data_IF_744995838573
#
_entry.id   IF_744995838573
#
_cell.length_a   1.000
_cell.length_b   1.000
_cell.length_c   1.000
_cell.angle_alpha   90.00
_cell.angle_beta   90.00
_cell.angle_gamma   90.00
#
_symmetry.space_group_name_H-M   'P 1'
#
loop_
_entity.id
_entity.type
_entity.pdbx_description
1 polymer ?
#
# COMPACT_ATOMS: atom_id res chain seq x y z
N UNK A 1 -2.83 -42.36 -37.24
CA UNK A 1 -3.62 -41.54 -35.76
C UNK A 1 -1.98 -41.42 -34.82
N UNK A 2 -1.60 -42.68 -34.59
CA UNK A 2 -0.36 -42.79 -33.42
C UNK A 2 0.46 -41.24 -33.34
N UNK A 3 0.95 -40.65 -34.84
CA UNK A 3 1.62 -39.52 -34.82
C UNK A 3 1.11 -38.38 -34.14
N UNK A 4 -0.04 -38.25 -34.55
CA UNK A 4 -0.39 -36.95 -33.41
C UNK A 4 -0.38 -37.03 -32.15
N UNK A 5 0.47 -38.47 -31.19
CA UNK A 5 0.61 -38.28 -30.26
C UNK A 5 2.29 -37.79 -29.98
N UNK A 6 3.26 -37.91 -30.60
CA UNK A 6 4.40 -37.21 -31.03
C UNK A 6 4.33 -36.31 -31.23
N UNK A 7 3.03 -35.56 -32.27
CA UNK A 7 3.13 -34.20 -32.76
C UNK A 7 2.90 -33.51 -31.40
N UNK A 8 2.13 -33.76 -30.40
CA UNK A 8 1.90 -32.90 -29.32
C UNK A 8 3.37 -33.01 -27.87
N UNK A 9 4.08 -33.14 -28.44
CA UNK A 9 5.03 -33.39 -27.66
C UNK A 9 6.31 -32.49 -28.63
N UNK A 10 5.93 -32.53 -29.62
CA UNK A 10 7.10 -31.67 -30.51
C UNK A 10 6.01 -30.25 -30.84
N UNK A 11 4.99 -29.92 -30.35
CA UNK A 11 4.55 -29.04 -30.48
C UNK A 11 4.80 -27.89 -28.99
N UNK A 12 4.49 -28.79 -27.94
CA UNK A 12 5.27 -28.23 -26.93
C UNK A 12 6.67 -27.62 -26.66
N UNK A 13 7.49 -28.22 -27.55
CA UNK A 13 9.21 -28.35 -27.41
C UNK A 13 8.75 -26.93 -28.48
N UNK A 14 8.09 -26.67 -29.73
CA UNK A 14 8.35 -25.36 -30.10
C UNK A 14 7.37 -24.24 -29.67
N UNK A 15 6.25 -24.41 -29.09
CA UNK A 15 5.87 -23.63 -28.26
C UNK A 15 6.64 -22.99 -27.58
N UNK A 16 7.42 -23.33 -26.40
CA UNK A 16 8.27 -22.72 -25.96
C UNK A 16 9.74 -22.21 -26.74
N UNK A 17 9.64 -22.18 -27.59
CA UNK A 17 10.58 -21.53 -28.83
C UNK A 17 9.67 -20.07 -29.25
N UNK A 18 8.59 -20.83 -29.92
CA UNK A 18 7.80 -19.47 -30.64
C UNK A 18 7.31 -18.60 -29.61
N UNK A 19 6.54 -19.19 -28.00
CA UNK A 19 6.18 -18.04 -27.58
C UNK A 19 6.60 -17.87 -26.46
N UNK A 20 6.86 -16.15 -26.51
CA UNK A 20 7.53 -15.57 -25.76
C UNK A 20 7.00 -16.04 -23.86
N UNK A 21 5.59 -16.26 -23.71
CA UNK A 21 4.54 -16.38 -22.61
C UNK A 21 4.88 -17.52 -21.74
N UNK A 22 4.74 -18.65 -22.82
CA UNK A 22 5.33 -19.57 -22.51
C UNK A 22 6.50 -20.41 -22.00
N UNK A 23 7.27 -19.09 -22.91
CA UNK A 23 9.17 -19.24 -22.10
C UNK A 23 9.47 -18.65 -20.78
N UNK A 24 8.47 -17.80 -20.60
CA UNK A 24 8.55 -16.53 -19.35
C UNK A 24 8.09 -17.56 -18.28
N UNK A 25 6.62 -18.57 -18.78
CA UNK A 25 5.68 -19.03 -17.28
C UNK A 25 7.07 -20.51 -16.92
N UNK A 26 7.51 -20.91 -18.33
CA UNK A 26 8.21 -22.31 -17.59
C UNK A 26 9.40 -21.58 -16.92
N UNK A 27 10.31 -20.50 -17.39
CA UNK A 27 11.54 -19.86 -16.83
C UNK A 27 11.57 -19.70 -15.30
N UNK A 28 10.13 -18.91 -15.40
CA UNK A 28 9.97 -18.36 -13.64
C UNK A 28 9.63 -19.58 -13.02
N UNK A 29 8.96 -21.01 -13.62
CA UNK A 29 8.61 -22.04 -12.64
C UNK A 29 10.07 -22.78 -12.50
N UNK A 30 10.93 -22.71 -12.90
CA UNK A 30 12.58 -23.19 -12.94
C UNK A 30 12.84 -22.28 -12.21
N UNK A 31 12.80 -21.16 -12.02
CA UNK A 31 13.74 -20.32 -10.71
C UNK A 31 12.53 -20.19 -9.76
N UNK A 32 11.51 -20.18 -9.62
CA UNK A 32 10.81 -20.00 -8.31
C UNK A 32 11.14 -21.03 -7.70
N UNK A 33 10.72 -22.64 -8.19
CA UNK A 33 10.65 -24.16 -7.78
C UNK A 33 11.10 -24.87 -8.84
N UNK A 34 12.49 -25.42 -8.86
CA UNK A 34 13.03 -25.74 -9.76
C UNK A 34 13.07 -27.38 -9.25
N UNK A 35 12.99 -28.23 -8.49
CA UNK A 35 12.60 -29.38 -7.47
C UNK A 35 11.22 -29.88 -8.37
N UNK A 36 10.12 -28.77 -8.16
CA UNK A 36 8.56 -29.49 -8.61
C UNK A 36 8.88 -29.33 -10.11
N UNK A 37 9.47 -28.28 -10.49
CA UNK A 37 9.56 -28.19 -12.49
C UNK A 37 10.54 -28.97 -13.17
N UNK A 38 11.27 -29.54 -12.55
CA UNK A 38 12.10 -31.16 -13.25
C UNK A 38 11.98 -31.99 -13.06
N UNK A 39 11.16 -32.21 -12.02
CA UNK A 39 10.19 -33.82 -11.41
C UNK A 39 9.32 -33.81 -12.08
N UNK A 40 8.57 -32.46 -12.42
CA UNK A 40 7.11 -32.57 -13.96
C UNK A 40 7.87 -32.65 -15.39
N UNK A 41 8.84 -32.07 -15.51
CA UNK A 41 9.61 -32.11 -16.77
C UNK A 41 10.40 -33.67 -17.09
N UNK A 42 10.81 -34.24 -15.92
CA UNK A 42 11.00 -36.08 -16.03
C UNK A 42 9.77 -36.66 -16.16
N UNK A 43 8.87 -36.61 -15.54
CA UNK A 43 7.58 -37.59 -15.23
C UNK A 43 6.63 -37.07 -17.02
N UNK A 44 6.80 -35.91 -17.53
CA UNK A 44 6.16 -35.70 -19.18
C UNK A 44 7.28 -36.30 -19.79
N UNK A 45 8.53 -36.54 -19.99
CA UNK A 45 9.72 -37.00 -20.94
C UNK A 45 9.20 -38.82 -20.75
N UNK A 46 8.73 -39.09 -19.32
CA UNK A 46 9.07 -40.84 -18.96
C UNK A 46 8.43 -41.42 -20.02
N UNK A 47 6.63 -41.07 -19.98
CA UNK A 47 6.03 -41.99 -21.45
C UNK A 47 6.38 -41.76 -22.23
N UNK A 48 7.38 -40.74 -22.74
CA UNK A 48 7.49 -40.32 -24.33
C UNK A 48 8.53 -41.70 -24.70
N UNK A 49 9.40 -42.07 -23.55
CA UNK A 49 11.05 -42.95 -23.84
C UNK A 49 10.17 -44.23 -23.78
N UNK A 50 9.16 -44.88 -23.38
CA UNK A 50 8.55 -45.72 -22.74
C UNK A 50 7.84 -46.14 -24.52
N UNK A 51 7.07 -45.23 -24.85
CA UNK A 51 6.39 -45.53 -26.62
C UNK A 51 7.38 -46.04 -27.42
N UNK A 52 8.59 -44.57 -27.58
CA UNK A 52 9.76 -44.86 -28.39
C UNK A 52 10.26 -46.11 -27.99
N UNK A 53 10.21 -46.78 -27.00
CA UNK A 53 10.85 -48.00 -26.95
C UNK A 53 10.26 -49.12 -27.85
N UNK A 54 8.48 -49.03 -27.46
CA UNK A 54 7.54 -50.04 -28.18
C UNK A 54 7.48 -49.58 -29.66
N UNK A 55 7.97 -48.11 -29.94
CA UNK A 55 8.01 -47.67 -31.41
C UNK A 55 9.34 -48.77 -32.13
N UNK A 56 10.55 -48.29 -31.32
CA UNK A 56 11.61 -49.37 -32.29
C UNK A 56 11.64 -50.63 -32.28
N UNK A 57 11.28 -51.29 -30.70
CA UNK A 57 10.91 -53.14 -31.13
C UNK A 57 9.68 -53.44 -31.66
N UNK A 58 9.21 -52.85 -32.36
CA UNK A 58 7.34 -53.00 -33.05
C UNK A 58 6.36 -53.63 -32.11
N UNK A 59 6.32 -53.55 -30.72
CA UNK A 59 5.92 -54.35 -29.57
C UNK A 59 4.07 -53.66 -29.92
N UNK A 60 3.11 -54.30 -30.47
CA UNK A 60 1.93 -53.90 -31.00
C UNK A 60 0.81 -54.21 -29.99
N UNK A 61 1.58 -55.25 -29.32
CA UNK A 61 0.56 -56.48 -28.16
C UNK A 61 -0.25 -55.04 -26.79
N UNK A 62 -1.79 -55.42 -26.91
CA UNK A 62 -2.15 -55.08 -26.06
C UNK A 62 -1.78 -54.68 -24.34
N UNK A 63 -0.71 -55.86 -24.38
CA UNK A 63 -0.15 -55.91 -22.74
C UNK A 63 0.72 -54.82 -22.54
N UNK A 64 1.76 -54.29 -23.87
CA UNK A 64 2.17 -53.39 -23.93
C UNK A 64 1.90 -51.76 -23.71
N UNK A 65 0.60 -51.76 -24.39
CA UNK A 65 -0.61 -50.56 -24.30
C UNK A 65 -0.93 -50.34 -22.80
N UNK A 66 -1.36 -51.45 -22.24
CA UNK A 66 -1.81 -51.49 -20.71
C UNK A 66 -0.67 -51.14 -20.00
N UNK A 67 0.52 -51.22 -19.82
CA UNK A 67 1.90 -51.00 -19.24
C UNK A 67 1.77 -49.47 -19.22
N UNK A 68 2.15 -48.97 -20.64
CA UNK A 68 2.16 -47.38 -21.14
C UNK A 68 1.33 -46.25 -20.58
N UNK A 69 -0.23 -46.93 -20.78
CA UNK A 69 -1.35 -46.52 -20.34
C UNK A 69 -1.40 -46.62 -18.59
N UNK A 70 -0.84 -47.28 -18.07
CA UNK A 70 -0.99 -47.43 -16.62
C UNK A 70 0.43 -46.40 -16.15
N UNK A 71 1.64 -46.11 -16.61
CA UNK A 71 2.43 -45.42 -16.63
C UNK A 71 1.92 -43.93 -16.94
N UNK A 72 1.71 -43.98 -18.00
CA UNK A 72 1.00 -42.43 -18.33
C UNK A 72 0.26 -42.00 -17.30
N UNK A 73 -1.23 -42.36 -16.79
CA UNK A 73 -1.99 -42.03 -16.02
C UNK A 73 -1.62 -41.81 -14.44
N UNK A 74 0.15 -42.49 -14.48
CA UNK A 74 0.40 -42.58 -12.99
C UNK A 74 1.29 -41.26 -13.06
N UNK A 75 1.95 -41.03 -13.99
CA UNK A 75 3.03 -39.64 -14.57
C UNK A 75 1.80 -38.52 -14.35
N UNK A 76 0.61 -39.04 -15.12
CA UNK A 76 -0.27 -37.18 -14.86
C UNK A 76 -0.87 -37.06 -13.54
N UNK A 77 -1.07 -38.31 -12.63
CA UNK A 77 -1.40 -38.16 -11.74
C UNK A 77 -0.75 -37.37 -10.20
N UNK A 78 0.31 -37.90 -10.40
CA UNK A 78 1.71 -37.77 -9.68
C UNK A 78 2.17 -36.27 -10.42
N UNK A 79 2.27 -35.98 -11.73
CA UNK A 79 2.45 -34.29 -11.81
C UNK A 79 1.42 -33.16 -11.09
N UNK A 80 -0.01 -33.97 -11.41
CA UNK A 80 -1.08 -32.82 -10.49
C UNK A 80 -0.92 -33.08 -9.24
N UNK A 81 0.05 -34.02 -8.66
CA UNK A 81 -0.46 -33.97 -7.14
C UNK A 81 1.03 -33.23 -6.76
N UNK A 82 2.07 -32.83 -7.42
CA UNK A 82 3.57 -32.15 -6.99
C UNK A 82 2.85 -30.80 -7.38
N UNK A 83 1.96 -30.28 -8.12
CA UNK A 83 1.61 -29.59 -8.58
C UNK A 83 0.70 -28.63 -7.06
N UNK A 84 0.30 -29.64 -6.84
CA UNK A 84 -0.95 -28.81 -5.46
C UNK A 84 0.22 -29.14 -4.41
N UNK A 85 1.04 -29.71 -4.03
CA UNK A 85 1.97 -29.74 -3.34
C UNK A 85 2.78 -28.71 -3.48
N UNK A 86 2.93 -27.79 -4.81
CA UNK A 86 3.61 -26.72 -4.94
C UNK A 86 3.00 -25.58 -4.30
N UNK A 87 1.04 -25.64 -4.61
CA UNK A 87 0.63 -24.95 -4.14
C UNK A 87 0.24 -24.64 -2.67
N UNK A 88 0.27 -25.56 -2.06
CA UNK A 88 -0.03 -26.04 -0.82
C UNK A 88 1.43 -25.18 0.44
N UNK A 89 2.11 -25.23 -0.52
CA UNK A 89 3.95 -24.42 0.13
C UNK A 89 3.69 -23.52 0.25
N UNK A 90 2.99 -22.48 -1.22
CA UNK A 90 3.25 -21.26 -1.55
C UNK A 90 2.41 -20.33 -0.60
N UNK A 91 1.17 -21.21 -0.40
CA UNK A 91 0.01 -20.47 0.18
C UNK A 91 0.32 -20.68 1.63
N UNK A 92 1.26 -21.62 2.42
CA UNK A 92 1.78 -21.42 3.47
C UNK A 92 2.62 -20.90 4.09
N UNK A 93 3.66 -20.65 3.28
CA UNK A 93 4.62 -18.74 2.92
C UNK A 93 4.49 -17.96 2.68
N UNK A 94 3.04 -18.17 1.92
CA UNK A 94 2.11 -16.69 2.08
C UNK A 94 1.51 -16.46 3.38
N UNK A 95 0.80 -17.35 4.05
CA UNK A 95 0.39 -16.63 5.34
C UNK A 95 1.30 -16.35 6.67
N UNK A 96 2.34 -17.38 6.44
CA UNK A 96 3.38 -17.07 7.37
C UNK A 96 4.13 -15.48 7.31
N UNK A 97 4.32 -15.17 5.85
CA UNK A 97 4.60 -13.80 5.49
C UNK A 97 3.55 -12.47 5.77
N UNK A 98 2.49 -13.01 5.91
CA UNK A 98 1.42 -12.18 6.55
C UNK A 98 1.08 -11.85 7.95
N UNK A 99 1.53 -13.05 8.43
CA UNK A 99 1.25 -13.59 9.85
C UNK A 99 2.74 -12.36 10.56
N UNK A 100 3.94 -12.51 10.20
CA UNK A 100 4.90 -12.12 10.30
C UNK A 100 5.47 -10.52 9.99
N UNK A 101 3.80 -9.58 9.12
CA UNK A 101 4.08 -8.78 8.91
C UNK A 101 3.55 -7.78 10.21
N UNK A 102 2.30 -8.65 10.94
CA UNK A 102 1.36 -8.21 11.76
C UNK A 102 1.92 -8.46 12.96
N UNK A 103 2.77 -9.64 13.08
CA UNK A 103 3.48 -9.60 14.61
C UNK A 103 4.78 -8.97 15.02
N UNK A 104 4.84 -7.43 14.62
CA UNK A 104 6.06 -6.97 14.42
C UNK A 104 5.92 -6.19 16.06
N UNK A 105 6.87 -6.55 17.33
CA UNK A 105 6.46 -5.95 18.44
C UNK A 105 6.90 -4.00 18.28
N UNK A 106 6.54 -2.94 18.72
CA UNK A 106 7.47 -1.94 19.19
C UNK A 106 8.14 -0.79 17.90
N UNK A 107 8.04 -0.73 16.51
CA UNK A 107 8.55 -0.33 15.84
C UNK A 107 8.28 1.20 15.12
N UNK A 108 9.01 2.15 14.97
CA UNK A 108 8.50 3.61 14.35
C UNK A 108 7.88 3.19 13.15
N UNK A 109 6.58 4.15 12.49
CA UNK A 109 5.97 3.70 11.54
C UNK A 109 6.58 3.20 10.04
N UNK A 110 8.03 4.30 10.05
CA UNK A 110 8.56 3.57 8.60
C UNK A 110 9.09 2.29 9.01
N UNK A 111 9.36 1.88 9.88
CA UNK A 111 10.20 0.46 10.07
C UNK A 111 8.48 -0.45 9.97
N UNK A 112 7.40 -0.31 10.42
CA UNK A 112 6.74 -1.10 9.99
C UNK A 112 6.08 -1.05 8.49
N UNK A 113 6.37 0.23 8.18
CA UNK A 113 5.64 0.41 6.67
C UNK A 113 6.70 -0.39 5.48
N UNK A 114 7.85 -0.50 6.30
CA UNK A 114 9.38 -1.33 5.69
C UNK A 114 8.71 -3.12 5.82
N UNK A 115 8.53 -3.48 6.76
CA UNK A 115 8.25 -4.99 7.17
C UNK A 115 6.66 -5.08 6.51
N UNK A 116 5.75 -4.09 6.26
CA UNK A 116 4.77 -4.65 5.66
C UNK A 116 4.62 -4.69 4.12
N UNK A 117 5.57 -3.67 3.50
CA UNK A 117 6.12 -3.88 1.86
C UNK A 117 6.66 -5.11 1.84
N UNK A 118 7.61 -5.43 2.46
CA UNK A 118 8.60 -6.53 2.31
C UNK A 118 7.68 -7.88 3.11
N UNK A 119 6.78 -7.87 3.62
CA UNK A 119 5.82 -9.41 3.92
C UNK A 119 5.14 -9.20 2.64
N UNK A 120 4.16 -7.98 2.14
CA UNK A 120 3.52 -8.30 0.67
C UNK A 120 4.30 -8.86 -0.19
N UNK A 121 5.38 -8.14 -0.50
CA UNK A 121 6.46 -8.65 -1.78
C UNK A 121 6.68 -10.04 -1.57
N UNK A 122 6.77 -10.36 -0.55
CA UNK A 122 7.27 -11.89 0.12
C UNK A 122 6.04 -12.99 -0.22
N UNK A 123 4.84 -12.67 -0.05
CA UNK A 123 3.51 -13.03 0.03
C UNK A 123 3.15 -13.21 -1.09
N UNK A 124 3.29 -12.10 -2.21
CA UNK A 124 3.09 -12.12 -3.50
C UNK A 124 3.63 -13.11 -4.30
N UNK A 125 4.97 -13.62 -4.12
CA UNK A 125 6.43 -14.11 -4.62
C UNK A 125 5.95 -15.44 -3.92
N UNK A 126 5.32 -15.93 -3.11
CA UNK A 126 4.48 -16.97 -2.53
C UNK A 126 3.39 -17.90 -3.20
N UNK A 127 2.81 -16.80 -3.69
CA UNK A 127 1.43 -17.07 -4.82
C UNK A 127 1.85 -17.10 -5.65
N UNK A 128 2.99 -16.46 -6.49
CA UNK A 128 3.23 -16.63 -7.84
C UNK A 128 4.22 -18.37 -8.06
N UNK A 129 4.91 -18.57 -6.88
CA UNK A 129 5.78 -20.03 -6.83
C UNK A 129 3.95 -20.80 -6.86
N UNK A 130 3.42 -20.48 -5.87
CA UNK A 130 2.14 -21.97 -5.92
C UNK A 130 0.89 -21.40 -6.62
N UNK A 131 0.63 -20.39 -7.54
CA UNK A 131 0.22 -20.60 -9.08
C UNK A 131 1.03 -21.10 -10.11
N UNK A 132 2.02 -20.81 -10.45
CA UNK A 132 2.63 -21.27 -11.66
C UNK A 132 3.30 -22.85 -11.52
N UNK A 133 3.73 -23.39 -10.03
CA UNK A 133 3.57 -25.07 -9.95
C UNK A 133 2.40 -25.70 -10.72
N UNK A 134 1.17 -24.99 -9.68
CA UNK A 134 -0.02 -25.67 -10.30
C UNK A 134 -0.67 -25.87 -11.53
N UNK A 135 -0.11 -24.83 -12.28
CA UNK A 135 -0.32 -24.20 -13.83
C UNK A 135 0.62 -25.83 -14.33
N UNK A 136 2.02 -25.37 -14.19
CA UNK A 136 2.56 -26.74 -15.15
C UNK A 136 2.39 -28.18 -14.51
N UNK A 137 1.99 -28.81 -13.32
CA UNK A 137 1.80 -29.69 -12.62
C UNK A 137 0.43 -30.34 -13.80
N UNK A 138 -0.90 -29.31 -13.73
CA UNK A 138 -1.80 -29.40 -14.06
C UNK A 138 -1.58 -29.55 -16.46
N UNK A 139 -0.69 -28.90 -16.45
CA UNK A 139 -0.41 -28.64 -18.12
C UNK A 139 0.32 -29.67 -18.59
N UNK A 140 1.50 -30.74 -17.59
CA UNK A 140 1.68 -31.83 -18.03
C UNK A 140 0.60 -32.62 -17.71
N UNK A 141 0.01 -33.15 -16.94
CA UNK A 141 -0.89 -33.77 -16.99
C UNK A 141 -1.88 -34.03 -17.67
N UNK A 142 -2.54 -33.17 -18.31
CA UNK A 142 -3.23 -32.87 -19.43
C UNK A 142 -2.65 -33.35 -20.78
N UNK A 143 -1.68 -32.79 -20.99
CA UNK A 143 -0.75 -33.01 -22.29
C UNK A 143 -0.65 -34.50 -22.25
N UNK A 144 -0.04 -35.01 -21.16
CA UNK A 144 0.36 -36.51 -21.05
C UNK A 144 -0.95 -37.17 -21.48
N UNK A 145 -2.35 -37.25 -21.09
CA UNK A 145 -3.46 -37.85 -21.39
C UNK A 145 -3.87 -37.76 -22.56
N UNK A 146 -4.00 -36.55 -23.46
CA UNK A 146 -3.83 -36.34 -24.31
C UNK A 146 -3.26 -36.94 -25.38
N UNK A 147 -2.13 -36.73 -25.18
CA UNK A 147 -1.23 -38.09 -25.98
C UNK A 147 -1.29 -39.32 -25.31
N UNK A 148 -1.91 -40.08 -24.50
CA UNK A 148 -1.63 -40.63 -24.45
C UNK A 148 -2.94 -41.55 -25.11
N UNK A 149 -4.42 -41.26 -25.55
CA UNK A 149 -5.44 -40.96 -25.99
C UNK A 149 -5.09 -41.55 -27.98
N UNK A 150 -4.00 -40.65 -28.30
CA UNK A 150 -3.43 -40.81 -29.61
C UNK A 150 -2.82 -42.04 -29.60
N UNK A 151 -2.03 -42.27 -28.60
CA UNK A 151 -1.45 -43.16 -28.79
C UNK A 151 -1.59 -44.81 -28.74
N UNK A 152 -2.82 -45.02 -27.76
CA UNK A 152 -4.32 -46.48 -28.02
C UNK A 152 -4.13 -46.59 -29.69
N UNK A 153 -4.65 -45.94 -30.06
CA UNK A 153 -4.45 -46.37 -31.80
C UNK A 153 -2.78 -47.38 -32.38
N UNK A 154 -2.09 -47.14 -32.14
CA UNK A 154 -0.65 -47.57 -32.26
C UNK A 154 -0.90 -49.39 -32.11
N UNK A 155 -1.93 -49.70 -31.08
CA UNK A 155 -1.49 -50.95 -30.71
C UNK A 155 -3.20 -51.89 -30.73
N UNK A 156 -4.21 -51.07 -31.82
CA UNK A 156 -5.31 -51.59 -32.24
C UNK A 156 -5.23 -52.53 -33.28
N UNK A 157 -4.34 -52.37 -34.17
CA UNK A 157 -3.81 -52.94 -35.59
C UNK A 157 -4.03 -55.03 -35.50
N UNK A 158 -3.49 -55.35 -34.60
CA UNK A 158 -3.35 -56.60 -34.17
C UNK A 158 -4.37 -57.74 -34.11
N UNK A 159 -5.64 -57.25 -34.08
CA UNK A 159 -7.16 -57.44 -33.30
C UNK A 159 -7.14 -58.31 -34.98
N UNK A 160 -7.21 -58.24 -36.33
CA UNK A 160 -8.07 -58.97 -36.99
C UNK A 160 -7.66 -60.30 -37.61
N UNK A 161 -6.56 -60.85 -37.17
CA UNK A 161 -6.02 -61.65 -38.27
C UNK A 161 -6.24 -63.54 -37.50
N UNK A 162 -7.09 -63.67 -36.22
CA UNK A 162 -7.11 -64.77 -35.44
C UNK A 162 -8.46 -65.33 -35.19
N UNK A 163 -9.26 -65.24 -36.13
CA UNK A 163 -10.72 -66.07 -36.34
C UNK A 163 -10.71 -66.90 -37.76
N UNK A 164 -10.60 -67.79 -38.18
CA UNK A 164 -10.66 -68.89 -39.11
C UNK A 164 -9.57 -69.98 -39.11
N UNK A 165 -9.45 -71.18 -38.15
CA UNK A 165 -9.11 -72.51 -38.59
C UNK A 165 -9.49 -73.31 -38.29
N UNK A 166 -10.14 -74.44 -38.65
CA UNK A 166 -10.51 -76.33 -38.30
C UNK A 166 -11.57 -76.44 -37.74
N UNK A 167 -12.72 -76.26 -38.71
CA UNK A 167 -13.63 -77.32 -38.63
C UNK A 167 -13.65 -77.95 -39.61
N UNK A 168 -12.84 -79.01 -39.62
CA UNK A 168 -13.04 -80.48 -40.48
C UNK A 168 -11.72 -81.10 -40.49
N UNK A 169 -12.39 -82.67 -39.70
CA UNK A 169 -11.30 -83.83 -40.00
C UNK A 169 -11.05 -84.08 -38.68
N UNK A 170 -11.91 -84.29 -37.49
CA UNK A 170 -11.44 -84.76 -36.23
C UNK A 170 -12.24 -85.87 -35.80
N UNK A 171 -13.69 -86.71 -36.30
CA UNK A 171 -13.92 -87.42 -34.93
C UNK A 171 -13.18 -88.85 -34.79
N UNK A 172 -12.26 -89.25 -35.45
CA UNK A 172 -11.60 -90.21 -34.92
C UNK A 172 -10.31 -89.73 -33.75
N UNK A 173 -9.89 -88.97 -34.17
CA UNK A 173 -8.84 -88.49 -33.30
C UNK A 173 -9.56 -87.74 -32.00
N UNK A 174 -10.57 -86.96 -32.01
CA UNK A 174 -10.85 -86.77 -30.70
C UNK A 174 -11.47 -87.27 -30.07
N UNK A 175 -12.20 -88.80 -29.88
CA UNK A 175 -11.98 -90.15 -29.95
C UNK A 175 -10.81 -90.19 -28.54
N UNK A 176 -10.10 -90.72 -29.11
CA UNK A 176 -8.79 -90.96 -28.97
C UNK A 176 -7.95 -90.06 -27.57
N UNK A 177 -8.15 -88.34 -28.00
CA UNK A 177 -7.68 -87.71 -27.22
C UNK A 177 -8.48 -87.70 -25.87
N UNK A 178 -9.88 -87.76 -26.19
CA UNK A 178 -10.87 -87.83 -25.13
C UNK A 178 -10.85 -88.93 -24.26
N UNK A 179 -10.66 -90.30 -25.00
CA UNK A 179 -9.82 -91.35 -23.80
C UNK A 179 -8.80 -91.19 -23.14
N UNK A 180 -7.70 -90.52 -23.14
CA UNK A 180 -6.40 -90.49 -23.18
C UNK A 180 -6.72 -89.50 -21.47
N UNK A 181 -7.19 -88.64 -22.05
CA UNK A 181 -7.98 -87.41 -21.24
C UNK A 181 -8.54 -88.14 -20.04
N UNK A 182 -9.11 -88.40 -20.36
CA UNK A 182 -10.23 -89.66 -19.17
C UNK A 182 -9.39 -90.69 -18.42
N UNK A 183 -8.02 -91.33 -18.76
CA UNK A 183 -7.29 -91.74 -18.11
C UNK A 183 -6.20 -90.93 -17.46
N UNK A 184 -5.86 -89.97 -17.51
CA UNK A 184 -5.07 -88.83 -17.01
C UNK A 184 -6.41 -88.08 -16.17
N UNK A 185 -7.32 -88.33 -16.27
CA UNK A 185 -7.95 -87.37 -15.13
C UNK A 185 -8.64 -88.21 -14.19
N UNK A 186 -7.98 -89.57 -14.28
CA UNK A 186 -8.85 -91.13 -13.37
C UNK A 186 -7.64 -90.67 -12.44
N UNK A 187 -6.29 -91.13 -13.10
CA UNK A 187 -4.89 -90.97 -12.31
C UNK A 187 -5.01 -89.90 -11.70
N UNK A 188 -5.63 -88.58 -12.13
CA UNK A 188 -5.56 -87.19 -11.45
C UNK A 188 -6.49 -87.27 -9.61
N UNK A 189 -7.56 -88.12 -9.93
CA UNK A 189 -8.50 -88.11 -9.08
C UNK A 189 -7.82 -89.08 -8.21
N UNK A 190 -7.60 -90.63 -8.59
CA UNK A 190 -6.97 -91.50 -7.48
C UNK A 190 -5.72 -90.65 -6.81
N UNK A 191 -4.85 -89.83 -7.53
CA UNK A 191 -3.92 -89.57 -6.81
C UNK A 191 -4.36 -88.18 -5.39
N UNK A 192 -5.44 -87.65 -6.04
CA UNK A 192 -6.32 -86.36 -4.92
C UNK A 192 -6.70 -87.32 -4.06
N UNK A 193 -7.24 -88.51 -4.59
CA UNK A 193 -7.94 -89.20 -3.59
C UNK A 193 -7.08 -89.89 -1.75
N UNK A 194 -5.82 -90.27 -2.78
CA UNK A 194 -4.97 -90.72 -2.09
C UNK A 194 -4.21 -89.87 -1.15
N UNK A 195 -4.27 -88.75 -1.58
CA UNK A 195 -3.22 -87.61 -0.78
C UNK A 195 -4.56 -86.94 -0.02
N UNK A 196 -5.43 -86.91 0.04
CA UNK A 196 -6.75 -86.54 0.81
C UNK A 196 -7.21 -87.33 2.07
N UNK A 197 -7.19 -88.95 1.55
CA UNK A 197 -6.94 -89.51 2.67
C UNK A 197 -5.62 -89.66 3.64
N UNK A 198 -4.62 -89.29 2.93
CA UNK A 198 -3.53 -88.82 3.92
C UNK A 198 -3.59 -87.47 4.30
N UNK A 199 -4.26 -86.75 4.93
CA UNK A 199 -4.10 -85.82 5.85
C UNK A 199 -4.00 -86.10 7.16
N UNK A 200 -2.56 -85.88 7.23
CA UNK A 200 -2.25 -86.98 8.86
C UNK A 200 -3.22 -85.98 10.55
N UNK A 201 -3.61 -86.63 11.20
CA UNK A 201 -3.94 -85.66 12.75
C UNK A 201 -2.64 -84.73 13.01
N UNK A 202 -1.93 -83.98 12.43
CA UNK A 202 -0.92 -82.98 12.85
C UNK A 202 -1.94 -82.14 14.05
N UNK A 203 -2.15 -82.93 15.50
CA UNK A 203 -2.57 -82.05 16.47
C UNK A 203 -1.93 -80.91 16.67
N UNK A 204 -0.62 -80.98 16.41
CA UNK A 204 0.46 -79.77 17.29
C UNK A 204 0.25 -78.68 16.45
N UNK A 205 -0.46 -78.75 15.19
CA UNK A 205 -0.33 -78.02 14.02
C UNK A 205 -2.27 -77.22 14.27
N UNK A 206 -2.94 -77.70 14.76
CA UNK A 206 -4.13 -77.74 15.29
C UNK A 206 -3.73 -76.72 16.63
N UNK A 207 -2.87 -77.39 17.14
CA UNK A 207 -3.05 -76.50 18.68
C UNK A 207 -2.40 -75.44 18.49
N UNK A 208 -1.50 -75.38 17.47
CA UNK A 208 -0.31 -73.55 17.07
C UNK A 208 -1.70 -73.02 16.05
N UNK A 209 -2.62 -73.00 15.34
CA UNK A 209 -3.64 -72.63 15.31
C UNK A 209 -4.26 -72.10 15.85
N UNK A 210 -4.80 -72.58 17.11
CA UNK A 210 -5.27 -72.37 17.94
C UNK A 210 -5.27 -71.35 18.86
N UNK A 211 -3.73 -71.28 19.49
CA UNK A 211 -3.01 -70.26 20.47
C UNK A 211 -2.72 -69.11 19.36
N UNK A 212 -2.42 -69.12 18.24
CA UNK A 212 -2.46 -67.84 17.38
C UNK A 212 -3.50 -67.28 17.05
N UNK A 213 -4.61 -67.98 17.15
CA UNK A 213 -6.09 -67.84 16.87
C UNK A 213 -6.38 -67.21 18.08
N UNK A 214 -6.24 -67.16 19.24
CA UNK A 214 -6.51 -66.71 20.47
C UNK A 214 -5.71 -65.58 20.62
N UNK A 215 -4.73 -65.19 20.41
CA UNK A 215 -3.64 -64.38 20.63
C UNK A 215 -3.88 -63.38 19.52
N UNK A 216 -4.34 -63.68 18.18
CA UNK A 216 -5.22 -62.31 17.47
C UNK A 216 -6.25 -62.02 18.05
N UNK A 217 -7.47 -62.73 18.52
CA UNK A 217 -8.41 -62.49 18.83
C UNK A 217 -8.22 -61.43 20.23
N UNK A 218 -7.32 -61.81 20.92
CA UNK A 218 -6.81 -60.40 22.00
C UNK A 218 -6.23 -59.28 21.62
N UNK A 219 -5.53 -59.37 20.26
CA UNK A 219 -4.77 -58.24 19.93
C UNK A 219 -6.30 -57.58 19.24
N UNK A 220 -6.55 -57.94 18.31
CA UNK A 220 -7.86 -57.82 17.82
C UNK A 220 -8.54 -56.79 18.98
N UNK A 221 -9.16 -57.49 19.82
CA UNK A 221 -10.22 -56.78 20.80
C UNK A 221 -8.99 -55.65 21.34
N UNK A 222 -7.78 -55.33 21.81
CA UNK A 222 -6.91 -53.96 21.92
C UNK A 222 -6.75 -52.98 21.32
N UNK A 223 -7.02 -53.62 19.86
CA UNK A 223 -7.05 -52.91 18.53
C UNK A 223 -8.24 -51.87 18.66
N UNK A 224 -9.60 -52.55 18.99
CA UNK A 224 -11.07 -51.72 18.86
C UNK A 224 -10.71 -51.27 19.92
N UNK A 225 -10.27 -51.14 21.30
CA UNK A 225 -10.37 -50.19 22.78
C UNK A 225 -9.47 -49.45 22.05
N UNK A 226 -8.41 -49.29 21.60
CA UNK A 226 -7.46 -48.38 21.27
C UNK A 226 -8.42 -47.23 20.21
N UNK A 227 -8.91 -48.09 18.72
CA UNK A 227 -9.87 -47.35 18.37
C UNK A 227 -10.82 -46.52 18.68
N UNK A 228 -11.66 -47.14 19.80
CA UNK A 228 -12.58 -46.33 20.47
C UNK A 228 -12.11 -45.07 21.37
N UNK A 229 -10.71 -45.40 22.28
CA UNK A 229 -10.32 -43.84 22.59
C UNK A 229 -9.39 -43.25 21.85
N UNK A 230 -9.37 -43.39 20.94
CA UNK A 230 -9.23 -42.28 19.67
C UNK A 230 -9.92 -41.33 19.21
N UNK A 231 -11.32 -42.41 18.64
CA UNK A 231 -12.26 -41.54 18.54
C UNK A 231 -13.03 -40.97 19.75
N UNK A 232 -12.99 -41.18 20.62
CA UNK A 232 -13.24 -39.95 21.99
C UNK A 232 -12.19 -38.81 21.98
N UNK A 233 -10.92 -39.25 22.41
CA UNK A 233 -10.12 -37.87 22.05
C UNK A 233 -10.48 -36.85 20.73
N UNK A 234 -10.11 -37.67 19.69
CA UNK A 234 -10.89 -37.06 18.46
C UNK A 234 -12.14 -35.64 19.04
N UNK A 235 -12.99 -36.70 19.16
CA UNK A 235 -14.46 -35.68 19.29
C UNK A 235 -14.03 -34.77 20.21
N UNK A 236 -12.72 -34.97 21.45
CA UNK A 236 -12.77 -33.78 21.91
C UNK A 236 -11.67 -32.50 21.83
N UNK A 237 -10.93 -32.67 21.19
CA UNK A 237 -10.22 -32.08 19.97
C UNK A 237 -10.67 -31.18 19.09
N UNK A 238 -11.85 -31.76 18.44
CA UNK A 238 -12.71 -31.16 17.73
C UNK A 238 -13.78 -30.32 18.17
N UNK A 239 -14.47 -30.32 19.67
CA UNK A 239 -14.84 -29.34 20.59
C UNK A 239 -13.82 -28.23 21.27
N UNK A 240 -12.55 -28.40 20.67
CA UNK A 240 -11.34 -27.61 21.27
C UNK A 240 -11.06 -26.45 20.39
N UNK A 241 -11.47 -27.36 19.19
CA UNK A 241 -10.74 -26.90 17.74
C UNK A 241 -12.06 -25.71 17.87
N UNK A 242 -13.46 -26.19 17.74
CA UNK A 242 -14.19 -25.63 17.64
C UNK A 242 -14.81 -24.23 18.27
N UNK A 243 -14.22 -24.11 19.59
CA UNK A 243 -14.49 -23.14 20.79
C UNK A 243 -13.62 -22.67 20.39
N UNK A 244 -12.46 -22.68 19.81
CA UNK A 244 -11.26 -21.34 19.82
C UNK A 244 -11.86 -20.80 18.66
N UNK A 245 -12.02 -21.39 17.36
CA UNK A 245 -12.64 -20.76 15.91
C UNK A 245 -13.84 -19.84 16.47
N UNK A 246 -14.59 -20.21 17.28
CA UNK A 246 -15.73 -18.65 18.10
C UNK A 246 -14.93 -17.81 18.30
N UNK A 247 -14.02 -17.83 19.68
CA UNK A 247 -13.57 -17.20 20.57
C UNK A 247 -12.73 -16.44 19.09
N UNK A 248 -12.01 -17.06 18.00
CA UNK A 248 -11.03 -16.39 17.15
C UNK A 248 -12.30 -15.28 16.34
N UNK A 249 -13.70 -15.83 15.87
CA UNK A 249 -14.70 -15.25 15.10
C UNK A 249 -14.98 -13.76 16.17
N UNK A 250 -15.07 -14.11 17.21
CA UNK A 250 -15.94 -12.87 18.54
C UNK A 250 -14.78 -11.83 18.03
N UNK A 251 -13.53 -12.35 18.20
CA UNK A 251 -12.49 -11.36 18.57
C UNK A 251 -12.11 -10.70 16.95
N UNK A 252 -12.29 -11.22 16.07
CA UNK A 252 -11.91 -10.34 14.73
C UNK A 252 -13.47 -9.42 14.52
N UNK A 253 -14.40 -9.75 14.54
CA UNK A 253 -15.73 -8.85 15.20
C UNK A 253 -15.37 -8.04 15.67
N UNK A 254 -15.06 -7.63 16.90
CA UNK A 254 -14.46 -6.69 17.56
C UNK A 254 -13.24 -5.80 17.14
N UNK A 255 -12.54 -6.87 16.81
CA UNK A 255 -11.78 -5.27 16.05
C UNK A 255 -12.07 -4.68 14.64
N UNK A 256 -12.87 -5.64 13.95
CA UNK A 256 -13.60 -4.39 13.05
C UNK A 256 -14.31 -3.61 13.35
N UNK A 257 -14.87 -3.70 14.74
CA UNK A 257 -15.72 -2.45 14.94
C UNK A 257 -14.63 -1.36 15.66
N UNK A 258 -13.87 -1.62 16.29
CA UNK A 258 -12.97 -1.07 16.42
C UNK A 258 -11.73 -0.41 15.57
N UNK A 259 -11.86 -0.66 14.64
CA UNK A 259 -10.93 -0.42 13.42
C UNK A 259 -12.38 0.56 12.35
N UNK A 260 -13.39 0.02 12.82
CA UNK A 260 -14.88 1.30 12.20
C UNK A 260 -14.49 2.82 12.68
N UNK A 261 -14.62 2.47 14.41
CA UNK A 261 -14.68 3.74 15.07
C UNK A 261 -13.36 4.18 14.84
N UNK A 262 -12.02 3.67 14.79
CA UNK A 262 -10.82 4.82 14.66
C UNK A 262 -11.10 5.23 13.63
N UNK A 263 -11.53 4.42 12.00
CA UNK A 263 -11.82 5.33 11.24
C UNK A 263 -12.42 6.73 11.26
N UNK A 264 -13.50 6.41 12.10
CA UNK A 264 -15.01 7.49 12.20
C UNK A 264 -13.56 8.64 12.97
N UNK A 265 -12.83 8.13 13.73
CA UNK A 265 -12.12 9.25 14.66
C UNK A 265 -10.96 9.97 13.68
N UNK A 266 -10.38 9.49 12.69
CA UNK A 266 -9.49 9.96 11.94
C UNK A 266 -10.29 10.90 11.15
N UNK A 267 -11.40 10.62 10.65
CA UNK A 267 -12.55 11.32 9.88
C UNK A 267 -12.92 12.43 10.62
N UNK A 268 -12.81 12.50 12.02
CA UNK A 268 -12.99 14.33 12.28
C UNK A 268 -11.59 14.63 13.17
N UNK A 269 -10.92 14.30 12.94
CA UNK A 269 -9.48 14.50 13.14
C UNK A 269 -9.28 15.40 11.70
N UNK A 270 -8.99 14.82 10.92
CA UNK A 270 -9.33 15.41 9.35
C UNK A 270 -10.30 16.75 9.00
N UNK A 271 -11.35 16.48 9.16
CA UNK A 271 -12.13 17.91 9.61
C UNK A 271 -12.05 19.17 10.46
N UNK A 272 -11.27 18.42 11.86
CA UNK A 272 -10.98 19.68 12.47
C UNK A 272 -9.50 20.06 12.14
N UNK A 273 -8.72 19.54 11.83
CA UNK A 273 -7.78 20.14 10.85
C UNK A 273 -7.79 20.99 10.18
N UNK A 274 -8.96 21.04 9.02
CA UNK A 274 -9.08 21.84 7.95
C UNK A 274 -9.85 23.12 8.40
N UNK A 275 -11.15 22.86 9.47
CA UNK A 275 -11.17 23.95 10.34
C UNK A 275 -10.37 25.13 11.00
N UNK A 276 -9.28 24.15 11.23
CA UNK A 276 -8.41 25.29 12.12
C UNK A 276 -7.22 25.31 10.91
N UNK A 277 -6.87 24.89 9.55
CA UNK A 277 -6.42 25.85 8.67
C UNK A 277 -7.13 26.93 8.15
N UNK A 278 -8.49 26.30 7.96
CA UNK A 278 -9.54 28.01 7.28
C UNK A 278 -9.49 29.12 8.72
N UNK A 279 -9.29 28.69 10.13
CA UNK A 279 -9.04 29.89 11.23
C UNK A 279 -7.66 30.30 10.98
N UNK A 280 -6.70 29.67 10.85
CA UNK A 280 -5.28 30.66 10.76
C UNK A 280 -5.40 30.94 9.67
N UNK A 281 -5.83 30.71 8.23
CA UNK A 281 -5.93 31.82 7.34
C UNK A 281 -6.51 33.18 7.26
N UNK A 282 -7.83 32.79 8.15
CA UNK A 282 -8.61 33.81 8.51
C UNK A 282 -7.60 34.93 9.43
N UNK A 283 -7.25 34.43 10.66
CA UNK A 283 -6.36 35.38 11.45
C UNK A 283 -5.13 35.52 10.86
N UNK A 284 -4.55 35.46 9.96
CA UNK A 284 -3.57 35.24 8.94
C UNK A 284 -3.58 36.72 7.78
N UNK A 285 -4.76 37.16 7.45
CA UNK A 285 -5.25 37.84 6.75
C UNK A 285 -5.77 39.21 7.61
N UNK A 286 -6.26 38.78 8.58
CA UNK A 286 -6.68 40.07 9.99
C UNK A 286 -5.47 40.66 10.03
N UNK A 287 -3.92 40.24 10.12
CA UNK A 287 -2.85 40.23 10.39
C UNK A 287 -2.45 41.39 9.73
N UNK A 288 -2.24 40.57 8.17
CA UNK A 288 -2.31 41.55 7.45
C UNK A 288 -3.14 43.25 7.11
N UNK A 289 -4.24 42.90 7.53
CA UNK A 289 -5.08 44.03 7.30
C UNK A 289 -4.81 45.48 8.49
N UNK A 290 -4.56 44.45 9.61
CA UNK A 290 -3.69 45.51 10.44
C UNK A 290 -2.67 46.42 10.54
N UNK A 291 -1.57 45.41 9.60
CA UNK A 291 -0.83 46.06 9.33
C UNK A 291 -0.42 46.92 8.32
N UNK A 292 -1.97 46.83 7.22
CA UNK A 292 -2.21 48.31 6.55
C UNK A 292 -2.51 49.26 7.17
N UNK A 293 -3.19 49.05 8.12
CA UNK A 293 -4.06 49.89 9.18
C UNK A 293 -2.61 50.87 9.95
N UNK A 294 -2.08 49.94 10.34
CA UNK A 294 -0.63 50.42 10.80
C UNK A 294 0.19 51.63 10.29
N UNK A 295 0.45 51.15 9.12
CA UNK A 295 1.06 52.43 7.91
C UNK A 295 0.25 53.29 7.48
N UNK A 296 -1.18 53.32 7.23
CA UNK A 296 -1.69 54.47 7.47
C UNK A 296 -1.85 55.24 8.23
N UNK A 297 -1.81 54.66 9.89
CA UNK A 297 -1.24 55.89 11.09
C UNK A 297 -0.33 56.61 10.86
N UNK A 298 0.86 55.39 10.60
CA UNK A 298 2.42 56.09 10.23
C UNK A 298 2.21 57.11 9.80
N UNK A 299 1.68 56.75 8.30
CA UNK A 299 1.89 58.51 7.55
C UNK A 299 1.05 59.30 7.77
N UNK A 300 -0.13 59.31 8.74
CA UNK A 300 -1.28 60.11 8.90
C UNK A 300 -0.22 61.13 10.26
N UNK A 301 0.50 60.13 10.93
CA UNK A 301 1.42 60.78 12.41
C UNK A 301 2.19 61.49 11.61
N UNK A 302 3.32 61.49 10.26
CA UNK A 302 4.24 62.21 9.85
C UNK A 302 3.52 63.54 9.30
N UNK A 303 2.82 63.49 8.46
CA UNK A 303 1.69 64.53 7.91
C UNK A 303 1.27 65.67 8.94
N UNK A 304 0.94 64.97 10.30
CA UNK A 304 0.29 65.70 11.51
C UNK A 304 1.79 66.49 12.06
N UNK A 305 2.74 65.63 12.00
CA UNK A 305 4.02 66.53 12.72
C UNK A 305 4.67 67.65 11.82
N UNK A 306 4.59 66.95 9.99
CA UNK A 306 4.70 67.96 9.38
C UNK A 306 4.02 69.35 9.34
N UNK A 307 2.69 69.65 9.87
CA UNK A 307 1.73 70.16 9.73
C UNK A 307 2.22 70.96 11.25
N UNK A 308 2.80 70.51 12.41
CA UNK A 308 2.94 71.38 13.83
C UNK A 308 4.56 72.04 13.31
N UNK A 309 5.06 71.62 12.51
CA UNK A 309 6.67 72.37 11.90
C UNK A 309 5.87 73.57 11.59
N UNK A 310 4.94 73.15 10.46
CA UNK A 310 4.49 74.40 9.91
C UNK A 310 3.83 75.40 10.45
N UNK A 311 2.89 75.44 10.88
CA UNK A 311 2.61 76.26 11.92
C UNK A 311 3.21 77.17 13.39
N UNK A 312 4.24 76.05 13.70
CA UNK A 312 5.65 76.68 14.37
C UNK A 312 6.25 77.55 14.14
N UNK A 313 6.46 77.32 12.50
CA UNK A 313 7.26 78.49 12.06
C UNK A 313 6.51 79.96 11.77
N UNK A 314 5.06 79.52 11.31
CA UNK A 314 4.32 80.54 11.27
C UNK A 314 4.03 81.44 12.30
N UNK A 315 3.74 80.66 13.56
CA UNK A 315 4.08 81.49 14.53
C UNK A 315 5.23 82.35 15.26
N UNK A 316 6.65 81.79 14.67
CA UNK A 316 7.56 82.41 14.91
C UNK A 316 7.94 83.39 13.90
N UNK A 317 7.19 83.84 12.85
CA UNK A 317 7.26 84.59 12.10
C UNK A 317 6.72 85.94 12.30
N UNK A 318 5.46 85.36 12.92
CA UNK A 318 3.76 86.28 13.48
C UNK A 318 4.35 86.97 14.89
N UNK A 319 5.30 86.27 15.45
CA UNK A 319 6.35 86.47 16.78
C UNK A 319 7.31 87.59 16.20
N UNK A 320 7.71 87.75 15.63
CA UNK A 320 8.97 88.69 14.74
C UNK A 320 8.12 89.91 14.45
N UNK A 321 6.93 89.77 13.78
CA UNK A 321 6.33 90.74 12.95
C UNK A 321 5.43 91.72 14.32
N UNK A 322 5.00 91.22 15.43
CA UNK A 322 4.31 91.92 16.49
C UNK A 322 5.68 92.46 17.10
N UNK A 323 7.00 91.73 17.22
CA UNK A 323 8.36 92.64 17.76
C UNK A 323 8.71 93.63 17.07
N UNK A 324 8.60 93.86 15.96
CA UNK A 324 8.95 95.21 14.97
C UNK A 324 7.47 96.08 14.97
N UNK A 325 6.28 95.41 15.35
CA UNK A 325 5.28 96.59 15.65
C UNK A 325 5.56 97.06 16.88
N UNK A 326 6.07 96.15 18.16
CA UNK A 326 6.28 96.81 19.37
C UNK A 326 7.25 98.42 18.94
N UNK A 327 8.29 98.07 18.12
CA UNK A 327 9.28 99.04 18.03
C UNK A 327 9.36 99.93 17.28
N UNK A 328 7.60 99.26 16.19
CA UNK A 328 7.52 101.13 15.49
C UNK A 328 6.47 102.01 16.63
N UNK A 329 5.64 101.26 17.57
CA UNK A 329 5.07 101.69 18.42
C UNK A 329 5.30 103.03 19.35
N UNK A 330 6.57 102.23 19.75
CA UNK A 330 7.59 102.93 20.45
C UNK A 330 8.25 104.12 20.43
N UNK A 331 8.67 103.82 18.85
CA UNK A 331 9.38 104.90 18.13
C UNK A 331 8.14 106.33 17.64
N UNK A 332 7.47 105.77 17.26
CA UNK A 332 6.04 106.66 17.20
C UNK A 332 5.66 107.14 18.75
N UNK A 333 5.61 106.98 19.21
CA UNK A 333 5.42 107.41 20.28
C UNK A 333 6.36 108.44 20.94
N UNK A 334 7.64 108.14 20.81
CA UNK A 334 8.80 109.03 20.93
C UNK A 334 8.85 109.88 20.48
N UNK A 335 8.97 109.53 19.01
CA UNK A 335 8.59 111.05 17.40
C UNK A 335 7.63 111.83 18.45
N UNK A 336 6.24 111.49 18.87
CA UNK A 336 5.17 112.26 18.82
C UNK A 336 5.99 113.11 20.45
N UNK A 337 6.68 112.20 21.58
CA UNK A 337 6.95 113.24 22.64
C UNK A 337 8.44 114.26 22.21
N UNK A 338 9.13 114.16 21.15
CA UNK A 338 9.84 115.23 20.41
C UNK A 338 9.22 115.83 19.80
N UNK A 339 8.13 115.61 19.17
CA UNK A 339 7.62 116.83 18.31
C UNK A 339 6.65 117.31 19.53
N UNK A 340 6.12 116.90 20.63
CA UNK A 340 5.54 117.94 21.49
C UNK A 340 6.55 118.75 22.30
N UNK A 341 8.05 118.32 22.57
CA UNK A 341 9.17 119.09 23.11
C UNK A 341 9.13 120.35 22.60
N UNK A 342 9.34 120.32 20.95
CA UNK A 342 9.56 121.27 20.01
C UNK A 342 8.78 122.69 19.70
N UNK A 343 7.05 121.92 20.30
CA UNK A 343 6.56 122.76 20.18
C UNK A 343 6.62 123.17 21.06
N UNK A 344 6.44 123.09 22.09
CA UNK A 344 6.72 123.63 23.45
C UNK A 344 8.09 124.87 23.72
N UNK A 345 9.08 124.23 23.28
CA UNK A 345 10.30 125.21 22.90
C UNK A 345 9.92 125.97 22.00
N UNK A 346 9.31 126.33 20.32
CA UNK A 346 8.67 127.40 20.07
C UNK A 346 7.98 128.24 20.20
N UNK A 347 6.75 127.60 21.38
CA UNK A 347 5.84 128.31 21.85
C UNK A 347 6.54 129.27 23.11
N UNK A 348 7.79 128.70 23.58
CA UNK A 348 8.80 129.67 24.97
C UNK A 348 9.36 130.12 24.02
N UNK A 349 10.12 130.18 22.47
CA UNK A 349 10.43 131.19 21.73
C UNK A 349 9.53 132.33 21.80
N UNK A 350 8.46 132.00 21.45
CA UNK A 350 7.16 132.91 20.74
C UNK A 350 7.09 134.05 22.07
N UNK A 351 6.79 133.20 23.19
CA UNK A 351 6.62 133.92 24.09
C UNK A 351 7.77 135.13 24.94
N UNK A 352 8.82 134.34 24.63
CA UNK A 352 10.26 135.50 24.82
C UNK A 352 10.26 136.63 24.01
N UNK A 353 9.88 136.20 22.83
CA UNK A 353 9.77 136.98 21.79
C UNK A 353 8.86 138.36 22.24
N UNK A 354 7.10 137.85 22.68
CA UNK A 354 6.44 138.96 22.26
C UNK A 354 6.60 139.50 23.93
N UNK A 355 7.25 138.81 24.57
CA UNK A 355 7.84 139.86 26.13
C UNK A 355 8.62 140.99 25.73
N UNK A 356 9.61 140.58 24.95
CA UNK A 356 10.54 141.57 24.13
C UNK A 356 9.60 142.65 23.66
N UNK A 357 9.14 142.17 22.92
CA UNK A 357 8.22 143.19 22.23
C UNK A 357 7.50 144.25 23.17
N UNK A 358 7.07 143.74 24.21
CA UNK A 358 6.33 144.03 25.39
C UNK A 358 6.83 145.67 25.86
N UNK A 359 8.22 144.79 26.10
CA UNK A 359 9.60 145.64 26.74
C UNK A 359 9.86 146.83 26.09
N UNK A 360 10.03 146.37 24.91
CA UNK A 360 10.54 147.68 23.50
C UNK A 360 9.47 148.73 23.55
N UNK A 361 8.01 148.41 23.99
CA UNK A 361 7.07 148.77 23.59
C UNK A 361 7.15 149.76 24.92
N UNK A 362 7.10 148.83 26.20
CA UNK A 362 7.20 150.19 27.25
C UNK A 362 8.28 151.21 27.35
N UNK A 363 9.76 150.93 26.56
CA UNK A 363 10.51 151.15 26.18
C UNK A 363 9.73 152.62 25.49
N UNK A 364 9.25 152.13 24.32
CA UNK A 364 8.87 153.37 23.77
C UNK A 364 7.74 154.04 24.22
N UNK A 365 7.30 154.00 24.75
CA UNK A 365 6.02 154.93 25.72
C UNK A 365 6.68 155.72 26.92
N UNK A 366 7.64 154.75 27.32
CA UNK A 366 8.45 156.01 28.42
C UNK A 366 9.13 156.74 27.61
N UNK A 367 9.72 156.63 26.63
CA UNK A 367 10.05 157.96 25.48
C UNK A 367 9.28 158.66 25.40
N UNK A 368 8.26 158.69 24.65
CA UNK A 368 6.88 159.19 24.44
C UNK A 368 6.93 160.06 25.60
N UNK A 369 6.83 159.38 26.75
CA UNK A 369 6.09 160.50 27.75
C UNK A 369 6.87 161.33 28.30
N UNK A 370 8.24 161.23 28.30
CA UNK A 370 9.42 162.06 28.02
C UNK A 370 9.27 163.00 27.12
N UNK A 371 8.76 162.81 26.05
CA UNK A 371 8.67 164.00 24.60
C UNK A 371 7.36 165.15 25.36
N UNK A 372 6.54 164.34 25.78
CA UNK A 372 5.31 164.72 26.85
C UNK A 372 5.72 165.72 27.68
N UNK A 373 6.52 165.53 28.73
CA UNK A 373 6.95 166.31 29.87
C UNK A 373 7.77 167.31 29.44
N UNK A 374 8.50 167.21 28.33
CA UNK A 374 9.20 168.26 27.74
C UNK A 374 8.44 169.46 26.83
N UNK A 375 7.21 168.61 26.28
CA UNK A 375 6.09 169.79 25.72
C UNK A 375 5.47 170.80 26.78
N UNK A 376 5.09 170.17 27.43
CA UNK A 376 4.52 170.71 28.70
C UNK A 376 5.03 171.29 29.59
N UNK A 377 5.81 172.39 29.51
CA UNK A 377 6.90 172.91 29.73
C UNK A 377 6.94 174.48 28.67
N UNK A 378 6.48 174.73 28.07
CA UNK A 378 6.51 175.52 27.67
C UNK A 378 5.07 175.78 26.75
N UNK A 379 4.34 177.07 27.35
CA UNK A 379 2.76 177.04 27.28
C UNK A 379 1.50 177.02 27.96
#
# INVERSE_FOLDING_TARGET
MYYFGILFYALTISGYFLFAAVKNVVNQAVLLAPQITYACAFLYFFPLFIFLSHFVFKLKSRRYYALLATQTKLAASVAVSLGLIGTFIGLTDMVSAIAGSLGGDGGDITSKLGAMVTSISSALSAMAFAFLTSIIGVSVSVLLLVSLNFWEFYYEADNSSNKNDKKATASDAELQSLLYRMETLETINTNIASKLVYVPENSKLAELLVDNSHIMAERLREINDSVLRLSATQRELLGVVNNAFEHVATSLSTLSENGREVNQSVSQVALSLNTMTESTRMTNQSLEHLATLLDVISQNSTICNERIELNLDQLLMLNADINLLIALYQKSHQFKEDTEAAKLEKLSAIITHQENYIQKQNEFKNKIKKIVEVLGHEG
#
